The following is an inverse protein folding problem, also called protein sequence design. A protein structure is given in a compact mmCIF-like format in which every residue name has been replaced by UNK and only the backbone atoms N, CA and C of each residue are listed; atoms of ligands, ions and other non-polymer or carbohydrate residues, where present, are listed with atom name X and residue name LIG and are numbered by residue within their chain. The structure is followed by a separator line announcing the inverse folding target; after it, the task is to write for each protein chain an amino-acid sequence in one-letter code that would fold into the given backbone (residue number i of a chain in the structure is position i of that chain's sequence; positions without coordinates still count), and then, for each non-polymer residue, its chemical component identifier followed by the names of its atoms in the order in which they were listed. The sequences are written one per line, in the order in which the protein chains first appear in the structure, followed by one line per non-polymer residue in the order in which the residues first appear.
data_IF_464928125168
#
_entry.id   IF_464928125168
#
_cell.length_a   1.000
_cell.length_b   1.000
_cell.length_c   1.000
_cell.angle_alpha   90.00
_cell.angle_beta   90.00
_cell.angle_gamma   90.00
#
_symmetry.space_group_name_H-M   'P 1'
#
loop_
_entity.id
_entity.type
_entity.pdbx_description
1 polymer ?
#
# COMPACT_ATOMS: atom_id res chain seq x y z
N UNK A 1 -11.92 23.10 17.26
CA UNK A 1 -11.90 22.10 15.72
C UNK A 1 -10.96 22.54 14.48
N UNK A 2 -10.65 23.84 14.47
CA UNK A 2 -9.45 23.68 13.48
C UNK A 2 -8.37 23.52 13.36
N UNK A 3 -7.76 22.80 14.41
CA UNK A 3 -6.60 21.79 14.15
C UNK A 3 -6.70 20.27 14.39
N UNK A 4 -8.02 19.92 14.53
CA UNK A 4 -8.81 18.28 14.30
C UNK A 4 -9.16 18.42 12.84
N UNK A 5 -8.54 18.85 12.05
CA UNK A 5 -9.22 18.92 10.46
C UNK A 5 -7.98 19.18 9.68
N UNK A 6 -6.77 18.93 10.28
CA UNK A 6 -5.38 19.41 9.31
C UNK A 6 -5.23 18.26 8.93
N UNK A 7 -4.46 18.25 7.93
CA UNK A 7 -3.89 17.09 7.19
C UNK A 7 -3.07 16.18 8.09
N UNK A 8 -2.88 14.81 7.54
CA UNK A 8 -2.15 13.83 8.90
C UNK A 8 -2.66 13.73 10.13
N UNK A 9 -4.19 14.04 10.45
CA UNK A 9 -4.61 14.06 11.42
C UNK A 9 -5.75 12.88 11.80
N UNK A 10 -5.31 11.78 12.42
CA UNK A 10 -6.62 10.81 12.74
C UNK A 10 -7.32 11.29 13.99
N UNK A 11 -8.37 10.20 13.27
CA UNK A 11 -9.52 10.65 14.99
C UNK A 11 -11.18 10.12 14.67
N UNK A 12 -11.95 10.20 15.55
CA UNK A 12 -13.35 9.77 15.89
C UNK A 12 -13.88 11.24 15.25
N UNK A 13 -15.28 11.54 14.15
CA UNK A 13 -15.74 12.44 13.69
C UNK A 13 -17.55 12.05 14.20
N UNK A 14 -18.14 13.28 14.64
CA UNK A 14 -19.28 12.92 14.68
C UNK A 14 -20.33 13.72 14.17
N UNK A 15 -21.09 13.73 13.73
CA UNK A 15 -21.85 14.59 12.50
C UNK A 15 -23.04 13.94 12.14
N UNK A 16 -23.60 14.08 11.06
CA UNK A 16 -24.76 14.28 10.28
C UNK A 16 -24.27 13.83 8.93
N UNK A 17 -25.27 12.21 8.61
CA UNK A 17 -24.47 11.97 7.14
C UNK A 17 -25.54 12.47 6.51
N UNK A 18 -25.86 13.49 5.16
CA UNK A 18 -26.22 13.27 4.53
C UNK A 18 -26.50 12.48 3.57
N UNK A 19 -27.83 11.85 2.53
CA UNK A 19 -27.70 11.36 1.26
C UNK A 19 -28.10 11.98 0.37
N UNK A 20 -27.65 13.44 0.40
CA UNK A 20 -27.11 14.06 -0.75
C UNK A 20 -26.85 15.51 -0.43
N UNK A 21 -25.92 15.79 -0.92
CA UNK A 21 -25.07 17.49 -0.86
C UNK A 21 -23.75 16.98 0.21
N UNK A 22 -23.60 18.03 1.10
CA UNK A 22 -22.03 17.88 1.91
C UNK A 22 -22.52 17.31 3.39
N UNK A 23 -22.17 16.41 4.47
CA UNK A 23 -22.54 16.29 5.06
C UNK A 23 -21.72 17.06 6.42
N UNK A 24 -21.92 17.13 7.74
CA UNK A 24 -21.56 18.19 8.58
C UNK A 24 -21.26 17.61 9.69
N UNK A 25 -19.92 17.97 10.09
CA UNK A 25 -19.37 17.44 11.35
C UNK A 25 -19.77 18.27 12.52
N UNK A 26 -20.33 17.71 13.69
CA UNK A 26 -20.67 18.78 14.53
C UNK A 26 -19.56 18.34 16.23
N UNK A 27 -18.79 17.54 16.02
CA UNK A 27 -17.61 17.39 17.41
C UNK A 27 -17.02 15.98 16.64
N UNK A 28 -15.81 16.27 17.53
CA UNK A 28 -14.33 15.55 17.30
C UNK A 28 -14.07 14.73 18.76
N UNK A 29 -13.48 13.34 19.05
CA UNK A 29 -12.73 12.69 20.06
C UNK A 29 -11.63 11.99 19.30
N UNK A 30 -10.63 11.98 20.16
CA UNK A 30 -9.47 11.35 20.30
C UNK A 30 -8.74 11.33 19.09
N UNK A 31 -8.40 12.72 18.92
CA UNK A 31 -7.31 13.38 17.39
C UNK A 31 -5.89 13.06 18.27
N UNK A 32 -5.61 12.38 16.65
CA UNK A 32 -4.13 11.96 17.10
C UNK A 32 -3.43 12.54 15.63
N UNK A 33 -2.35 13.26 15.96
CA UNK A 33 -1.70 14.08 14.76
C UNK A 33 -0.60 13.37 14.52
N UNK A 34 0.18 13.09 13.05
CA UNK A 34 1.69 12.56 12.60
C UNK A 34 2.44 13.60 12.24
N UNK A 35 3.01 13.71 13.77
CA UNK A 35 3.71 15.36 14.61
C UNK A 35 5.09 15.52 12.94
N UNK A 36 5.61 13.94 12.91
CA UNK A 36 6.51 13.67 12.26
C UNK A 36 6.49 14.00 10.79
N UNK A 37 5.80 13.47 10.09
CA UNK A 37 5.18 13.50 9.04
C UNK A 37 4.61 14.88 8.52
N UNK A 38 4.06 15.99 9.68
CA UNK A 38 3.59 16.86 9.47
C UNK A 38 5.20 18.14 9.18
N UNK A 39 6.06 17.55 10.09
CA UNK A 39 7.41 18.82 10.29
C UNK A 39 8.70 18.04 9.36
N UNK A 40 8.54 17.25 8.75
CA UNK A 40 9.63 16.46 7.47
C UNK A 40 8.81 16.73 6.21
N UNK A 41 9.39 17.67 5.31
CA UNK A 41 8.72 17.82 3.70
C UNK A 41 8.48 16.09 3.15
N UNK A 42 10.09 14.92 3.18
CA UNK A 42 9.78 14.08 2.58
C UNK A 42 9.06 12.67 2.81
N UNK A 43 9.03 12.86 4.40
CA UNK A 43 8.30 11.96 5.08
C UNK A 43 6.67 12.25 5.18
N UNK A 44 6.05 13.89 4.57
CA UNK A 44 4.95 14.26 3.87
C UNK A 44 4.68 14.08 2.44
N UNK A 45 5.66 13.69 1.63
CA UNK A 45 5.67 13.26 0.64
C UNK A 45 5.53 12.08 0.17
N UNK A 46 5.78 10.80 1.18
CA UNK A 46 5.60 9.76 0.98
C UNK A 46 4.23 9.05 1.62
N UNK A 47 4.04 10.17 2.45
CA UNK A 47 2.59 10.04 3.44
C UNK A 47 1.40 10.80 2.42
N UNK A 48 1.73 11.52 1.58
CA UNK A 48 0.74 12.00 0.92
C UNK A 48 1.00 11.24 -0.78
N UNK A 49 2.10 10.82 -1.29
CA UNK A 49 1.87 9.63 -2.28
C UNK A 49 0.99 8.58 -2.02
N UNK A 50 1.32 7.67 -0.92
CA UNK A 50 0.61 7.08 -0.39
C UNK A 50 -1.18 7.31 0.02
N UNK A 51 -1.33 8.34 0.06
CA UNK A 51 -3.02 8.51 0.46
C UNK A 51 -2.99 8.54 -0.95
N UNK A 52 -2.94 9.53 -1.93
CA UNK A 52 -3.12 9.98 -3.46
C UNK A 52 -3.40 8.58 -4.06
N UNK A 53 -2.68 7.59 -4.21
CA UNK A 53 -2.64 6.00 -4.60
C UNK A 53 -3.85 5.43 -4.23
N UNK A 54 -4.04 5.42 -2.90
CA UNK A 54 -5.11 4.50 -2.08
C UNK A 54 -6.32 5.02 -2.47
N UNK A 55 -6.90 6.79 -2.85
CA UNK A 55 -7.44 7.49 -3.54
C UNK A 55 -7.70 6.90 -4.75
N UNK A 56 -6.63 6.86 -5.52
CA UNK A 56 -6.68 6.38 -7.19
C UNK A 56 -7.55 4.93 -7.19
N UNK A 57 -7.28 4.21 -6.29
CA UNK A 57 -7.50 2.19 -6.22
C UNK A 57 -8.81 2.45 -5.75
N UNK A 58 -9.39 3.06 -4.75
CA UNK A 58 -10.41 3.21 -4.42
C UNK A 58 -12.04 4.22 -5.02
N UNK A 59 -12.88 3.72 -6.47
CA UNK A 59 -13.21 4.75 -6.58
C UNK A 59 -14.87 5.75 -5.57
N UNK A 60 -15.27 6.98 -5.75
CA UNK A 60 -15.92 7.30 -4.45
C UNK A 60 -17.04 6.47 -4.21
N UNK A 61 -17.30 5.41 -4.26
CA UNK A 61 -18.13 4.83 -4.15
C UNK A 61 -17.76 3.83 -2.50
N UNK A 62 -18.92 4.23 -1.95
CA UNK A 62 -18.55 3.81 -0.14
C UNK A 62 -18.58 2.20 -0.21
N UNK A 63 -17.57 1.70 -0.63
CA UNK A 63 -17.59 0.57 0.06
C UNK A 63 -17.03 0.45 1.74
N UNK A 64 -17.87 0.27 1.98
CA UNK A 64 -18.18 0.95 3.55
C UNK A 64 -17.23 -0.74 4.32
N UNK A 65 -17.02 -1.62 3.21
CA UNK A 65 -16.62 -2.73 3.55
C UNK A 65 -14.97 -3.19 3.31
N UNK A 66 -14.47 -1.85 3.21
CA UNK A 66 -12.69 -2.47 3.43
C UNK A 66 -12.09 -1.27 4.34
N UNK A 67 -12.25 -1.97 5.38
CA UNK A 67 -11.61 -1.67 7.21
C UNK A 67 -10.12 -2.23 7.07
N UNK A 68 -10.22 -3.60 5.77
CA UNK A 68 -8.98 -3.97 5.76
C UNK A 68 -7.93 -2.86 5.62
N UNK A 69 -7.71 -2.29 4.42
CA UNK A 69 -7.04 -1.36 3.61
C UNK A 69 -7.29 0.27 4.49
N UNK A 70 -8.43 0.62 5.18
CA UNK A 70 -8.05 1.43 5.99
C UNK A 70 -7.00 1.31 6.96
N UNK A 71 -7.31 0.46 7.88
CA UNK A 71 -6.33 0.49 9.05
C UNK A 71 -5.08 -0.36 8.44
N UNK A 72 -4.51 -0.81 7.06
CA UNK A 72 -3.04 -0.81 6.43
C UNK A 72 -2.69 0.20 6.33
N UNK A 73 -3.32 1.38 5.81
CA UNK A 73 -3.24 2.53 5.29
C UNK A 73 -2.64 3.47 6.55
N UNK A 74 -3.63 3.61 7.63
CA UNK A 74 -3.57 3.73 9.07
C UNK A 74 -2.00 3.63 9.84
N UNK A 75 -1.72 2.04 9.54
CA UNK A 75 -0.74 1.79 10.24
C UNK A 75 0.53 1.65 9.59
N UNK A 76 0.43 2.05 7.97
CA UNK A 76 1.97 2.95 7.21
C UNK A 76 2.02 4.38 7.36
N UNK A 77 1.14 4.65 7.97
CA UNK A 77 0.98 6.17 8.10
C UNK A 77 1.97 6.30 9.57
N UNK A 78 1.33 5.26 10.57
CA UNK A 78 1.93 4.95 11.99
C UNK A 78 3.36 4.93 11.64
N UNK A 79 3.67 3.73 11.17
CA UNK A 79 5.06 3.35 11.09
C UNK A 79 6.11 4.46 10.19
N UNK A 80 5.71 5.27 9.46
CA UNK A 80 6.55 6.26 8.93
C UNK A 80 6.67 7.19 9.78
N UNK A 81 5.67 7.38 10.47
CA UNK A 81 6.01 8.77 11.72
C UNK A 81 6.60 8.37 12.89
N UNK A 82 6.56 6.67 12.90
CA UNK A 82 7.19 6.31 13.91
C UNK A 82 8.61 6.27 13.76
N UNK A 83 9.37 6.56 12.31
CA UNK A 83 10.37 7.20 11.91
C UNK A 83 11.32 5.26 11.42
N UNK A 84 10.27 4.40 10.48
CA UNK A 84 10.36 3.93 9.36
C UNK A 84 11.07 4.21 8.21
N UNK A 85 11.90 3.09 7.61
CA UNK A 85 11.95 3.91 5.89
C UNK A 85 10.72 4.00 5.24
N UNK A 86 10.70 5.42 4.65
CA UNK A 86 9.22 5.70 4.56
C UNK A 86 8.77 5.04 2.98
N UNK A 87 10.51 5.14 1.72
CA UNK A 87 10.31 4.46 0.78
C UNK A 87 10.05 2.83 1.28
N UNK A 88 10.70 2.10 1.92
CA UNK A 88 10.13 0.73 2.15
C UNK A 88 9.11 0.66 2.18
N UNK A 89 8.11 1.43 3.42
CA UNK A 89 6.69 1.11 3.65
C UNK A 89 6.13 1.44 2.32
N UNK A 90 6.11 2.65 1.65
CA UNK A 90 5.91 2.95 0.39
C UNK A 90 5.85 1.58 -0.62
N UNK A 91 6.85 1.23 -1.03
CA UNK A 91 6.81 -0.07 -1.87
C UNK A 91 5.92 -1.64 -1.80
N UNK A 92 5.84 -1.61 -0.32
CA UNK A 92 5.07 -2.79 0.34
C UNK A 92 3.85 -2.35 -0.03
N UNK A 93 3.18 -0.84 0.33
CA UNK A 93 1.74 -0.71 -0.05
C UNK A 93 1.71 -0.54 -1.78
N UNK A 94 2.49 -0.43 -2.63
CA UNK A 94 2.78 -0.18 -4.00
C UNK A 94 2.45 -1.37 -4.20
N UNK A 95 3.23 -2.31 -3.81
CA UNK A 95 2.76 -4.15 -4.63
C UNK A 95 1.72 -4.65 -4.24
N UNK A 96 1.33 -4.50 -3.10
CA UNK A 96 -0.11 -5.16 -2.22
C UNK A 96 -0.91 -4.52 -3.04
N UNK A 97 -1.20 -3.18 -3.23
CA UNK A 97 -2.17 -2.35 -4.29
C UNK A 97 -2.17 -2.91 -5.43
N UNK A 98 -1.42 -2.96 -6.01
CA UNK A 98 -1.43 -3.74 -7.60
C UNK A 98 -2.64 -4.14 -8.26
N UNK A 99 -3.14 -5.05 -7.33
CA UNK A 99 -4.80 -6.09 -7.47
C UNK A 99 -5.73 -4.96 -7.58
N UNK A 100 -5.67 -3.60 -7.07
CA UNK A 100 -6.61 -2.95 -7.15
C UNK A 100 -6.79 -2.08 -8.69
N UNK A 101 -5.29 -1.95 -8.76
CA UNK A 101 -5.52 -1.81 -10.77
C UNK A 101 -5.40 -2.56 -11.41
N UNK A 102 -6.07 -3.90 -10.91
CA UNK A 102 -5.93 -4.95 -11.79
C UNK A 102 -5.16 -5.54 -12.18
N UNK A 103 -3.94 -5.66 -11.72
CA UNK A 103 -2.84 -6.04 -11.32
C UNK A 103 -2.55 -6.98 -10.58
N UNK A 104 -2.51 -8.17 -10.57
CA UNK A 104 -2.07 -9.49 -9.04
C UNK A 104 -1.54 -10.11 -9.62
N UNK A 105 -0.46 -9.69 -9.64
CA UNK A 105 0.67 -11.13 -10.12
C UNK A 105 1.28 -12.10 -9.46
N UNK A 106 1.01 -13.62 -9.79
CA UNK A 106 1.97 -14.48 -8.98
C UNK A 106 3.20 -14.14 -8.20
N UNK A 107 3.73 -13.78 -7.30
CA UNK A 107 4.73 -13.64 -6.63
C UNK A 107 5.62 -14.86 -6.00
N UNK A 108 4.27 -15.89 -5.54
CA UNK A 108 4.98 -16.81 -4.78
C UNK A 108 6.04 -17.83 -5.47
N UNK A 109 4.85 -18.47 -6.48
CA UNK A 109 5.80 -19.68 -7.08
C UNK A 109 5.95 -19.59 -8.83
N UNK A 110 6.65 -20.05 -9.20
CA UNK A 110 6.22 -20.08 -11.05
C UNK A 110 4.84 -20.42 -11.98
N UNK A 111 4.77 -19.53 -12.36
CA UNK A 111 3.26 -19.63 -13.05
C UNK A 111 3.50 -20.90 -14.26
N UNK A 112 4.16 -21.33 -14.31
CA UNK A 112 4.20 -22.40 -15.10
C UNK A 112 4.64 -23.72 -14.53
N UNK A 113 5.02 -24.08 -13.64
CA UNK A 113 5.34 -25.34 -12.50
C UNK A 113 5.28 -25.41 -11.21
N UNK A 114 5.01 -24.11 -10.96
CA UNK A 114 4.78 -24.19 -9.29
C UNK A 114 6.12 -24.28 -8.45
N UNK A 115 7.35 -24.31 -8.96
CA UNK A 115 8.60 -24.04 -8.42
C UNK A 115 8.49 -22.74 -7.55
N UNK A 116 8.99 -23.24 -6.23
CA UNK A 116 9.75 -22.01 -4.99
C UNK A 116 10.36 -22.16 -4.77
N UNK A 117 11.35 -22.34 -4.93
CA UNK A 117 12.64 -22.32 -4.65
C UNK A 117 13.51 -22.13 -6.37
N UNK A 118 13.97 -20.84 -6.83
CA UNK A 118 14.92 -21.38 -7.69
C UNK A 118 15.23 -19.96 -7.53
N UNK A 119 16.16 -19.42 -8.79
CA UNK A 119 16.19 -17.94 -9.22
C UNK A 119 15.26 -17.72 -9.98
N UNK A 120 14.71 -16.37 -9.63
CA UNK A 120 12.84 -16.27 -10.76
C UNK A 120 12.88 -14.67 -11.15
N UNK A 121 12.34 -15.05 -12.14
CA UNK A 121 12.66 -13.37 -12.57
C UNK A 121 10.73 -13.07 -13.42
N UNK A 122 10.44 -11.24 -13.34
CA UNK A 122 9.28 -11.59 -13.22
C UNK A 122 8.62 -11.34 -15.00
N UNK A 123 7.80 -11.72 -15.41
CA UNK A 123 7.35 -11.77 -16.44
C UNK A 123 5.80 -11.23 -16.31
N UNK A 124 5.51 -10.36 -17.44
CA UNK A 124 4.41 -9.36 -17.11
C UNK A 124 3.45 -10.35 -18.32
N UNK A 125 4.06 -10.75 -19.75
CA UNK A 125 2.93 -11.70 -20.20
C UNK A 125 2.69 -12.90 -19.92
N UNK A 126 2.83 -13.39 -18.56
CA UNK A 126 2.86 -14.41 -17.69
C UNK A 126 1.52 -14.08 -16.49
N UNK A 127 1.97 -12.69 -16.33
CA UNK A 127 1.10 -12.06 -15.32
C UNK A 127 2.21 -12.73 -13.59
N UNK A 128 3.18 -12.67 -13.74
CA UNK A 128 3.37 -13.78 -12.30
C UNK A 128 5.48 -13.65 -12.86
N UNK A 129 5.59 -14.40 -11.74
CA UNK A 129 7.46 -14.75 -11.70
C UNK A 129 7.59 -16.05 -12.42
N UNK A 130 8.61 -16.26 -12.77
CA UNK A 130 9.05 -17.54 -13.82
C UNK A 130 10.50 -18.28 -13.17
N UNK A 131 10.48 -19.04 -12.83
CA UNK A 131 11.64 -20.37 -12.13
C UNK A 131 13.16 -20.13 -13.35
N UNK A 132 14.05 -20.01 -13.43
CA UNK A 132 15.17 -20.49 -14.24
C UNK A 132 15.11 -21.05 -15.06
N UNK A 133 14.09 -22.15 -14.74
CA UNK A 133 14.16 -23.72 -16.06
C UNK A 133 12.58 -22.74 -16.88
N UNK A 134 12.10 -21.91 -16.82
CA UNK A 134 11.14 -21.81 -17.93
C UNK A 134 11.27 -20.10 -17.97
N UNK A 135 12.84 -19.42 -17.90
CA UNK A 135 12.74 -18.17 -18.71
C UNK A 135 13.28 -18.14 -20.27
N UNK A 136 12.75 -19.26 -20.90
CA UNK A 136 12.94 -19.36 -22.30
C UNK A 136 11.15 -18.97 -22.72
N UNK A 137 10.70 -18.81 -21.76
CA UNK A 137 8.95 -18.90 -22.50
C UNK A 137 8.73 -17.33 -22.38
N UNK A 138 9.50 -16.89 -21.67
CA UNK A 138 9.32 -15.09 -21.82
C UNK A 138 10.80 -14.53 -22.06
N UNK A 139 11.10 -14.34 -23.52
CA UNK A 139 11.83 -13.51 -24.18
C UNK A 139 12.09 -11.50 -23.28
N UNK A 140 10.81 -11.13 -22.68
CA UNK A 140 11.08 -10.33 -22.79
C UNK A 140 10.79 -10.05 -21.21
N UNK A 141 10.69 -10.69 -20.53
CA UNK A 141 11.14 -10.74 -18.64
C UNK A 141 12.04 -9.46 -18.35
N UNK A 142 11.81 -8.64 -17.07
CA UNK A 142 12.26 -7.91 -16.89
C UNK A 142 13.91 -7.77 -16.58
N UNK A 143 14.48 -9.36 -16.17
CA UNK A 143 15.82 -9.17 -16.15
C UNK A 143 16.36 -8.46 -14.71
N UNK A 144 15.21 -8.89 -13.65
CA UNK A 144 15.61 -8.00 -12.45
C UNK A 144 16.74 -9.02 -11.74
N UNK A 145 17.55 -8.09 -11.03
CA UNK A 145 18.54 -8.72 -10.16
C UNK A 145 17.67 -9.58 -9.20
N UNK A 146 18.59 -10.64 -8.18
CA UNK A 146 17.44 -11.54 -7.75
C UNK A 146 17.82 -10.67 -5.74
N UNK A 147 17.91 -9.07 -6.02
CA UNK A 147 17.63 -9.00 -4.60
C UNK A 147 16.68 -8.46 -5.23
N UNK A 148 16.46 -7.21 -6.01
CA UNK A 148 14.94 -6.73 -6.67
C UNK A 148 13.96 -7.85 -6.20
N UNK A 149 13.82 -9.03 -7.04
CA UNK A 149 13.12 -10.23 -6.69
C UNK A 149 12.99 -10.48 -5.06
N UNK A 150 14.09 -10.92 -4.29
CA UNK A 150 13.58 -10.90 -3.27
C UNK A 150 12.90 -9.93 -2.20
N UNK A 151 12.78 -8.65 -2.56
CA UNK A 151 12.22 -7.86 -2.03
C UNK A 151 10.86 -7.89 -2.25
N UNK A 152 10.92 -7.61 -3.70
CA UNK A 152 9.13 -7.63 -4.10
C UNK A 152 8.14 -9.23 -3.70
N UNK A 153 9.03 -10.02 -3.26
CA UNK A 153 8.33 -11.66 -2.99
C UNK A 153 7.68 -11.37 -1.83
N UNK A 154 9.03 -10.56 -1.20
CA UNK A 154 8.82 -10.24 0.49
C UNK A 154 7.74 -9.06 0.87
N UNK A 155 7.57 -8.02 -0.24
CA UNK A 155 6.63 -7.06 -0.13
C UNK A 155 5.18 -7.05 -0.36
N UNK A 156 5.35 -8.38 -1.16
CA UNK A 156 3.93 -9.00 -1.65
C UNK A 156 3.06 -9.58 -0.42
N UNK A 157 3.67 -10.60 0.33
CA UNK A 157 3.38 -11.16 1.40
C UNK A 157 3.30 -10.17 2.98
N UNK A 158 4.11 -9.42 3.31
CA UNK A 158 4.15 -8.61 4.52
C UNK A 158 2.66 -7.89 5.06
N UNK A 159 2.65 -8.12 6.07
CA UNK A 159 1.79 -7.84 6.94
C UNK A 159 2.65 -6.42 7.86
N UNK A 160 2.02 -4.87 7.89
CA UNK A 160 2.69 -4.28 8.70
C UNK A 160 2.49 -4.31 10.18
N UNK A 161 1.14 -4.63 10.35
CA UNK A 161 1.21 -4.78 11.98
C UNK A 161 2.23 -5.43 12.83
N UNK A 162 3.33 -6.87 12.24
CA UNK A 162 4.43 -7.40 12.54
C UNK A 162 5.87 -7.19 12.38
N UNK A 163 5.76 -5.50 11.83
CA UNK A 163 6.91 -5.11 11.62
C UNK A 163 6.63 -4.00 13.00
N UNK A 164 8.05 -4.45 14.08
CA UNK A 164 8.47 -3.26 15.27
C UNK A 164 9.67 -2.71 15.47
#
# INVERSE_FOLDING_TARGET
MGAAILPFTHGTYIGSINSEGLSFITATKGIDQFQSINQDIILNAYATYILELVKAAFEDSIDVTNTLWFEKVLKALSLINDGFDAQIITNIIEVQLLGKFGVQPNWRSCVICGETQSQFDYSESYGGILCRKHWYMDKNRLNLDQRTMYYLRKFSIVDLNYLN
#
